data_IF_132191866461
#
_entry.id   IF_132191866461
#
_cell.length_a   1.000
_cell.length_b   1.000
_cell.length_c   1.000
_cell.angle_alpha   90.00
_cell.angle_beta   90.00
_cell.angle_gamma   90.00
#
_symmetry.space_group_name_H-M   'P 1'
#
loop_
_entity.id
_entity.type
_entity.pdbx_description
1 polymer ?
#
# COMPACT_ATOMS: atom_id res chain seq x y z
N UNK A 1 22.42 1.50 -24.41
CA UNK A 1 23.53 2.37 -24.52
C UNK A 1 24.43 2.45 -23.15
N UNK A 2 24.44 1.66 -22.40
CA UNK A 2 25.72 1.99 -21.12
C UNK A 2 26.65 0.99 -21.61
N UNK A 3 26.83 0.21 -22.91
CA UNK A 3 28.05 -0.08 -23.23
C UNK A 3 28.81 0.23 -24.01
N UNK A 4 28.01 1.33 -24.89
CA UNK A 4 28.86 1.89 -26.16
C UNK A 4 29.79 3.39 -25.58
N UNK A 5 29.37 3.45 -24.17
CA UNK A 5 30.22 4.97 -23.50
C UNK A 5 31.41 4.72 -22.86
N UNK A 6 31.86 3.83 -22.62
CA UNK A 6 33.04 3.42 -22.05
C UNK A 6 32.83 3.91 -20.29
N UNK A 7 31.54 3.64 -19.69
CA UNK A 7 31.32 4.61 -18.25
C UNK A 7 31.43 6.22 -17.51
N UNK A 8 31.29 6.90 -19.43
CA UNK A 8 31.56 8.10 -18.67
C UNK A 8 30.04 9.35 -18.58
N UNK A 9 29.19 7.93 -19.24
CA UNK A 9 27.94 8.76 -19.29
C UNK A 9 26.82 7.63 -18.16
N UNK A 10 26.80 8.75 -16.91
CA UNK A 10 25.66 8.06 -15.86
C UNK A 10 24.19 8.31 -16.48
N UNK A 11 24.05 7.27 -16.80
CA UNK A 11 22.37 7.15 -17.76
C UNK A 11 21.52 7.27 -16.36
N UNK A 12 21.30 8.60 -15.99
CA UNK A 12 20.11 8.88 -15.44
C UNK A 12 18.43 8.66 -16.10
N UNK A 13 18.09 7.66 -15.74
CA UNK A 13 16.47 7.19 -16.32
C UNK A 13 16.01 9.04 -15.56
N UNK A 14 14.95 9.27 -16.41
CA UNK A 14 14.69 10.31 -16.43
C UNK A 14 13.66 10.05 -15.25
N UNK A 15 13.43 10.39 -14.24
CA UNK A 15 12.36 10.51 -12.69
C UNK A 15 13.27 10.10 -11.55
N UNK A 16 14.74 9.88 -11.44
CA UNK A 16 15.37 10.02 -10.69
C UNK A 16 16.48 11.24 -9.86
N UNK A 17 15.01 12.06 -9.74
CA UNK A 17 15.93 13.51 -9.03
C UNK A 17 15.49 13.40 -7.76
N UNK A 18 15.96 12.42 -6.81
CA UNK A 18 16.08 12.67 -5.69
C UNK A 18 16.43 14.13 -4.74
N UNK A 19 15.77 15.35 -4.75
CA UNK A 19 16.38 16.42 -3.98
C UNK A 19 16.26 16.04 -2.33
N UNK A 20 17.30 15.56 -1.80
CA UNK A 20 17.55 15.48 -0.60
C UNK A 20 18.12 16.80 0.15
N UNK A 21 17.51 17.44 1.05
CA UNK A 21 17.10 18.34 2.05
C UNK A 21 18.38 17.82 3.12
N UNK A 22 19.78 18.75 3.10
CA UNK A 22 20.75 18.66 3.72
C UNK A 22 19.96 19.08 4.95
N UNK A 23 19.90 17.69 6.13
CA UNK A 23 19.32 18.34 7.05
C UNK A 23 20.24 18.94 8.06
N UNK A 24 21.64 18.64 8.42
CA UNK A 24 22.66 18.93 9.48
C UNK A 24 22.88 20.43 9.32
N UNK A 25 22.34 21.48 8.61
CA UNK A 25 22.72 22.71 8.56
C UNK A 25 21.19 23.55 8.75
N UNK A 26 20.06 22.86 9.69
CA UNK A 26 18.71 23.64 9.92
C UNK A 26 19.26 23.76 11.41
N UNK A 27 19.78 24.21 12.09
CA UNK A 27 19.51 24.65 13.67
C UNK A 27 18.13 25.07 14.20
N UNK A 28 17.66 24.39 14.51
CA UNK A 28 16.14 24.86 15.67
C UNK A 28 15.10 24.40 15.49
N UNK A 29 15.31 22.94 15.01
CA UNK A 29 14.05 21.64 15.59
C UNK A 29 14.45 20.26 16.69
N UNK A 30 13.51 20.12 17.20
CA UNK A 30 13.90 19.09 18.34
C UNK A 30 13.78 17.20 17.80
N UNK A 31 13.17 17.28 16.73
CA UNK A 31 13.38 16.08 15.64
C UNK A 31 13.24 16.19 14.37
N UNK A 32 14.60 15.64 13.39
CA UNK A 32 14.55 15.93 12.11
C UNK A 32 13.89 15.00 11.15
N UNK A 33 13.25 14.06 11.38
CA UNK A 33 12.36 12.83 11.15
C UNK A 33 10.72 13.12 11.27
N UNK A 34 10.45 12.90 10.32
CA UNK A 34 8.99 12.58 10.33
C UNK A 34 8.88 11.23 11.21
N UNK A 35 7.55 11.39 12.10
CA UNK A 35 7.38 10.57 13.10
C UNK A 35 7.09 8.76 11.85
N UNK A 36 7.92 7.83 12.35
CA UNK A 36 7.74 6.58 11.90
C UNK A 36 6.34 5.70 11.19
N UNK A 37 5.18 6.37 12.43
CA UNK A 37 3.90 5.70 12.64
C UNK A 37 3.28 6.70 11.64
N UNK A 38 3.83 8.09 11.31
CA UNK A 38 3.25 9.33 10.22
C UNK A 38 3.41 8.98 9.21
N UNK A 39 4.74 8.51 8.62
CA UNK A 39 5.18 7.83 7.38
C UNK A 39 4.38 6.95 7.27
N UNK A 40 4.23 6.03 7.92
CA UNK A 40 3.52 4.30 8.04
C UNK A 40 2.04 5.13 7.61
N UNK A 41 1.33 5.73 8.70
CA UNK A 41 -0.12 6.22 7.48
C UNK A 41 -0.18 6.56 6.28
N UNK A 42 0.82 7.67 6.00
CA UNK A 42 0.69 7.92 4.80
C UNK A 42 0.96 7.15 3.71
N UNK A 43 1.84 6.15 3.84
CA UNK A 43 2.27 4.83 3.13
C UNK A 43 0.93 4.38 2.93
N UNK A 44 0.33 4.27 3.83
CA UNK A 44 -1.54 3.09 3.87
C UNK A 44 -2.47 4.27 2.71
N UNK A 45 -2.06 5.30 2.90
CA UNK A 45 -3.52 5.88 1.81
C UNK A 45 -3.28 5.87 0.73
N UNK A 46 -1.92 5.25 0.04
CA UNK A 46 -2.07 4.83 -1.30
C UNK A 46 -2.84 3.66 -1.57
N UNK A 47 -2.60 2.51 -1.27
CA UNK A 47 -3.14 1.24 -1.41
C UNK A 47 -4.31 1.17 -0.76
N UNK A 48 -4.73 1.74 0.03
CA UNK A 48 -6.37 2.11 0.29
C UNK A 48 -6.87 2.83 -0.52
N UNK A 49 -6.62 3.91 -1.04
CA UNK A 49 -7.36 4.89 -2.11
C UNK A 49 -7.43 3.99 -3.50
N UNK A 50 -6.53 2.86 -3.80
CA UNK A 50 -6.83 2.15 -4.58
C UNK A 50 -7.91 0.85 -4.60
N UNK A 51 -7.53 0.64 -3.27
CA UNK A 51 -8.98 0.02 -2.98
C UNK A 51 -10.15 0.53 -2.44
N UNK A 52 -10.35 1.84 -2.77
CA UNK A 52 -11.86 2.72 -2.75
C UNK A 52 -11.78 2.48 -3.97
N UNK A 53 -10.95 2.88 -5.00
CA UNK A 53 -11.24 3.02 -6.86
C UNK A 53 -11.58 2.08 -6.87
N UNK A 54 -11.27 0.23 -6.94
CA UNK A 54 -11.81 -0.19 -6.87
C UNK A 54 -12.84 -1.00 -7.11
N UNK A 55 -13.49 -0.63 -5.64
CA UNK A 55 -15.11 -0.79 -4.74
C UNK A 55 -15.93 0.21 -5.66
N UNK A 56 -15.49 1.38 -5.80
CA UNK A 56 -16.16 2.44 -6.54
C UNK A 56 -16.65 1.96 -8.33
N UNK A 57 -15.59 1.47 -9.04
CA UNK A 57 -15.64 0.83 -10.09
C UNK A 57 -16.65 -0.61 -10.36
N UNK A 58 -16.19 -1.59 -9.04
CA UNK A 58 -17.52 -2.28 -8.97
C UNK A 58 -18.58 -2.09 -9.01
N UNK A 59 -18.94 -1.01 -7.72
CA UNK A 59 -20.39 -0.13 -7.82
C UNK A 59 -20.87 0.17 -9.25
N UNK A 60 -19.99 0.69 -9.83
CA UNK A 60 -20.01 1.25 -11.47
C UNK A 60 -20.69 0.28 -12.18
N UNK A 61 -20.30 -0.81 -11.87
CA UNK A 61 -20.39 -1.96 -12.85
C UNK A 61 -21.59 -2.37 -13.42
N UNK A 62 -22.66 -2.03 -12.72
CA UNK A 62 -24.22 -1.76 -13.99
C UNK A 62 -24.03 -0.94 -15.22
N UNK A 63 -23.32 -0.35 -15.47
CA UNK A 63 -22.94 0.87 -16.53
C UNK A 63 -21.22 -0.49 -17.25
N UNK A 64 -22.31 -1.19 -18.02
CA UNK A 64 -21.45 -2.93 -17.90
C UNK A 64 -20.32 -1.79 -19.34
N UNK A 65 -18.92 -2.29 -19.30
CA UNK A 65 -18.44 -1.74 -20.25
C UNK A 65 -16.80 -2.98 -19.89
N UNK A 66 -16.24 -3.04 -21.10
CA UNK A 66 -14.35 -4.01 -20.84
C UNK A 66 -13.38 -3.23 -20.38
N UNK A 67 -13.97 -1.53 -20.23
CA UNK A 67 -13.06 -0.22 -19.44
C UNK A 67 -13.14 -0.81 -18.46
N UNK A 68 -14.29 -0.71 -17.63
CA UNK A 68 -15.00 -0.99 -16.22
C UNK A 68 -13.90 -2.22 -15.31
N UNK A 69 -13.88 -3.22 -16.06
CA UNK A 69 -13.39 -4.63 -15.56
C UNK A 69 -11.48 -4.61 -15.48
N UNK A 70 -11.48 -4.05 -16.67
CA UNK A 70 -9.72 -3.85 -16.77
C UNK A 70 -9.87 -3.06 -15.27
N UNK A 71 -10.30 -1.49 -14.95
CA UNK A 71 -9.76 -0.07 -14.35
C UNK A 71 -9.96 -1.07 -12.78
N UNK A 72 -10.71 -2.30 -13.15
CA UNK A 72 -11.41 -2.88 -11.82
C UNK A 72 -9.74 -3.57 -10.83
N UNK A 73 -9.65 -4.18 -12.20
CA UNK A 73 -8.03 -5.44 -12.17
C UNK A 73 -6.77 -4.58 -11.81
N UNK A 74 -6.73 -3.16 -12.57
CA UNK A 74 -5.40 -2.45 -12.56
C UNK A 74 -5.57 -1.89 -10.84
N UNK A 75 -6.89 -1.22 -10.50
CA UNK A 75 -6.48 -0.70 -9.04
C UNK A 75 -6.15 -1.80 -8.04
N UNK A 76 -7.08 -3.25 -8.13
CA UNK A 76 -6.94 -4.19 -6.96
C UNK A 76 -5.23 -4.95 -7.11
N UNK A 77 -4.58 -4.96 -8.39
CA UNK A 77 -3.25 -4.87 -8.24
C UNK A 77 -2.16 -4.33 -7.83
N UNK A 78 -2.55 -2.89 -8.37
CA UNK A 78 -1.75 -2.24 -7.39
C UNK A 78 -1.64 -1.69 -5.87
N UNK A 79 -3.00 -2.14 -4.98
CA UNK A 79 -3.27 -1.95 -4.18
C UNK A 79 -2.81 -3.56 -3.46
N UNK A 80 -2.93 -4.54 -4.11
CA UNK A 80 -1.54 -5.67 -3.39
C UNK A 80 -0.60 -5.50 -3.50
N UNK A 81 -0.01 -5.06 -4.97
CA UNK A 81 1.45 -4.91 -5.08
C UNK A 81 1.56 -3.89 -3.85
N UNK A 82 1.24 -2.68 -3.57
CA UNK A 82 1.42 -1.62 -2.95
C UNK A 82 1.58 -1.77 -1.22
N UNK A 83 0.49 -3.13 -1.13
CA UNK A 83 0.83 -3.84 0.58
C UNK A 83 2.15 -4.71 0.84
N UNK A 84 2.84 -5.00 -0.30
CA UNK A 84 3.57 -6.19 0.35
C UNK A 84 4.87 -5.77 0.83
N UNK A 85 5.54 -6.07 1.92
CA UNK A 85 6.29 -6.07 2.97
C UNK A 85 7.71 -5.67 2.40
N UNK A 86 7.70 -5.11 1.38
CA UNK A 86 9.25 -4.78 0.62
C UNK A 86 9.30 -3.06 0.90
N UNK A 87 10.68 -3.14 1.24
CA UNK A 87 11.28 -1.90 2.01
C UNK A 87 11.35 -0.90 1.17
N UNK A 88 10.87 -0.94 -0.18
CA UNK A 88 11.13 0.35 -1.44
C UNK A 88 9.46 0.70 -1.92
N UNK A 89 8.65 -0.22 -0.89
CA UNK A 89 6.92 -0.17 -1.35
C UNK A 89 6.29 0.07 -0.53
N UNK A 90 4.84 0.54 -0.25
CA UNK A 90 4.57 1.30 1.08
C UNK A 90 4.08 0.52 1.91
N UNK A 91 3.69 -0.95 1.87
CA UNK A 91 3.80 -1.92 3.07
C UNK A 91 4.85 -2.06 3.51
N UNK A 92 6.30 -1.88 3.14
CA UNK A 92 7.62 -1.75 3.89
C UNK A 92 7.24 -0.46 5.14
N UNK A 93 6.99 0.65 4.49
CA UNK A 93 6.78 1.70 5.67
C UNK A 93 5.49 1.28 6.39
N UNK A 94 4.64 1.34 5.97
CA UNK A 94 3.30 0.42 7.32
C UNK A 94 3.77 -0.20 8.05
N UNK A 95 4.74 -1.04 7.88
CA UNK A 95 5.00 -2.68 8.87
C UNK A 95 5.89 -1.98 9.87
N UNK A 96 6.85 -0.83 9.09
CA UNK A 96 7.60 -0.16 10.31
C UNK A 96 6.79 0.82 11.22
N UNK A 97 5.71 1.67 10.77
CA UNK A 97 5.24 2.34 11.49
C UNK A 97 4.49 1.15 12.36
N UNK A 98 3.54 0.44 12.33
CA UNK A 98 3.04 -0.19 13.73
C UNK A 98 2.83 -1.89 12.86
N UNK A 99 3.28 -2.30 13.45
CA UNK A 99 3.37 -4.19 13.09
C UNK A 99 1.62 -4.68 12.86
N UNK A 100 1.12 -4.02 13.74
CA UNK A 100 -0.99 -4.84 13.88
C UNK A 100 -1.17 -4.05 13.02
N UNK A 101 -1.35 -2.65 13.04
CA UNK A 101 -1.87 -2.21 11.31
C UNK A 101 -1.87 -2.55 10.33
N UNK A 102 -0.38 -3.10 10.16
CA UNK A 102 -0.06 -4.10 8.75
C UNK A 102 -0.47 -5.37 8.60
N UNK A 103 -0.64 -5.60 9.61
CA UNK A 103 -1.61 -7.26 9.88
C UNK A 103 -3.36 -7.04 9.38
N UNK A 104 -3.65 -6.19 10.47
CA UNK A 104 -5.18 -5.74 9.46
C UNK A 104 -5.50 -5.41 8.01
N UNK A 105 -4.37 -4.34 7.81
CA UNK A 105 -4.78 -3.78 6.28
C UNK A 105 -4.21 -4.51 5.35
N UNK A 106 -3.11 -5.46 5.58
CA UNK A 106 -2.44 -6.77 4.34
C UNK A 106 -3.74 -7.81 4.51
N UNK A 107 -4.17 -7.91 5.63
CA UNK A 107 -5.61 -8.86 5.63
C UNK A 107 -6.76 -8.65 5.01
N UNK A 108 -7.11 -7.03 4.81
CA UNK A 108 -8.44 -6.09 4.55
C UNK A 108 -8.06 -6.25 3.11
N UNK A 109 -6.76 -6.08 2.61
CA UNK A 109 -6.98 -5.72 1.10
C UNK A 109 -6.65 -6.62 0.59
N UNK A 110 -6.18 -7.78 0.97
CA UNK A 110 -6.17 -9.06 0.05
C UNK A 110 -7.15 -9.73 0.13
N UNK A 111 -7.92 -9.60 0.92
CA UNK A 111 -8.98 -10.71 1.64
C UNK A 111 -10.24 -9.66 0.24
N UNK A 112 -10.24 -8.42 0.83
CA UNK A 112 -11.01 -7.66 -0.40
C UNK A 112 -11.15 -7.86 -1.68
N UNK A 113 -9.65 -7.44 -2.32
CA UNK A 113 -9.11 -7.93 -3.83
C UNK A 113 -9.54 -9.75 -4.14
N UNK A 114 -9.55 -10.05 -3.42
CA UNK A 114 -10.30 -11.75 -3.74
C UNK A 114 -12.13 -11.98 -3.81
N UNK A 115 -12.23 -11.34 -2.89
CA UNK A 115 -13.84 -11.26 -2.53
C UNK A 115 -14.26 -10.98 -3.74
N UNK A 116 -13.91 -9.80 -4.39
CA UNK A 116 -14.79 -8.52 -5.68
C UNK A 116 -14.84 -9.39 -6.21
N UNK A 117 -14.12 -9.92 -7.19
CA UNK A 117 -14.52 -10.94 -8.71
C UNK A 117 -15.66 -12.00 -7.78
N UNK A 118 -16.17 -12.58 -6.72
CA UNK A 118 -17.04 -13.30 -6.47
C UNK A 118 -18.05 -13.01 -6.06
N UNK A 119 -18.37 -11.88 -5.42
CA UNK A 119 -19.47 -11.34 -4.51
C UNK A 119 -19.75 -9.74 -4.66
N UNK A 120 -21.27 -9.42 -4.33
CA UNK A 120 -21.80 -7.72 -4.33
C UNK A 120 -20.48 -7.16 -3.88
N UNK A 121 -20.55 -5.64 -3.59
CA UNK A 121 -19.62 -5.35 -3.18
C UNK A 121 -19.84 -4.94 -1.73
N UNK A 122 -21.11 -5.23 -1.55
CA UNK A 122 -21.18 -4.44 0.45
C UNK A 122 -20.99 -6.16 0.93
N UNK A 123 -20.93 -7.48 0.47
CA UNK A 123 -20.40 -8.46 0.70
C UNK A 123 -18.67 -8.38 1.35
N UNK A 124 -18.72 -8.25 -0.09
CA UNK A 124 -17.11 -8.03 -0.07
C UNK A 124 -15.89 -7.29 0.63
N UNK A 125 -16.78 -6.29 1.31
CA UNK A 125 -16.13 -5.45 2.23
C UNK A 125 -16.39 -5.71 3.32
N UNK A 126 -17.76 -6.14 3.77
CA UNK A 126 -17.99 -6.56 5.59
C UNK A 126 -17.22 -7.96 5.66
N UNK A 127 -16.85 -8.55 4.55
CA UNK A 127 -16.23 -10.24 4.70
C UNK A 127 -14.85 -9.85 4.62
N UNK A 128 -14.35 -8.63 3.82
CA UNK A 128 -12.78 -8.48 3.77
C UNK A 128 -12.33 -7.84 5.44
N UNK A 129 -13.51 -6.99 5.80
CA UNK A 129 -13.34 -6.41 7.28
C UNK A 129 -13.04 -7.46 8.34
N UNK A 130 -14.15 -8.45 8.14
CA UNK A 130 -14.25 -9.74 9.23
C UNK A 130 -12.68 -10.46 8.79
N UNK A 131 -12.19 -10.89 8.00
CA UNK A 131 -11.28 -11.65 7.80
C UNK A 131 -9.95 -10.57 7.97
N UNK A 132 -9.82 -9.23 7.80
CA UNK A 132 -8.66 -8.47 8.02
C UNK A 132 -8.57 -8.63 9.72
N UNK A 133 -9.61 -8.53 10.52
CA UNK A 133 -9.89 -8.53 12.09
C UNK A 133 -9.09 -10.21 12.54
N UNK A 134 -9.72 -11.10 11.65
CA UNK A 134 -9.57 -12.37 11.98
C UNK A 134 -8.13 -12.47 11.73
N UNK A 135 -7.18 -11.87 10.64
CA UNK A 135 -6.02 -11.44 10.34
C UNK A 135 -5.04 -11.14 11.31
N UNK A 136 -5.77 -10.00 11.93
CA UNK A 136 -5.22 -9.71 13.31
C UNK A 136 -4.65 -10.24 14.67
N UNK A 137 -6.22 -10.87 14.55
CA UNK A 137 -6.53 -12.06 16.09
C UNK A 137 -5.33 -13.22 15.97
N UNK A 138 -4.99 -13.38 14.62
CA UNK A 138 -3.85 -14.21 14.09
C UNK A 138 -2.27 -13.90 14.88
N UNK A 139 -2.18 -12.42 14.34
CA UNK A 139 -1.55 -12.02 14.59
C UNK A 139 -0.82 -12.06 16.30
N UNK A 140 -1.79 -11.56 16.81
CA UNK A 140 -1.91 -11.61 18.09
C UNK A 140 -1.41 -12.53 19.15
N UNK A 141 -1.88 -13.71 18.67
CA UNK A 141 -1.98 -15.18 18.66
C UNK A 141 -0.90 -15.81 18.79
N UNK A 142 -0.15 -15.18 17.72
CA UNK A 142 1.67 -15.67 16.92
C UNK A 142 2.22 -14.24 18.25
N UNK A 143 1.97 -13.68 18.07
CA UNK A 143 3.33 -12.81 18.90
C UNK A 143 3.20 -13.27 20.80
N UNK A 144 2.44 -13.74 21.19
CA UNK A 144 2.15 -14.04 22.43
C UNK A 144 1.83 -12.35 23.45
N UNK A 145 1.85 -11.10 22.55
CA UNK A 145 1.62 -9.69 23.46
C UNK A 145 -0.15 -9.93 23.36
N UNK A 146 -0.40 -10.63 24.18
CA UNK A 146 -1.84 -10.47 25.48
C UNK A 146 -1.26 -9.52 25.98
N UNK A 147 -1.61 -8.27 26.04
CA UNK A 147 -2.07 -6.66 26.08
C UNK A 147 -1.45 -6.78 27.91
#
# INVERSE_FOLDING_TARGET
LSIMTYGKLPFLPAGTIRVKMLEGQRLGYFRYHLNVFSIGIIALMGPLSNLVLAIFFKALSFIQGPLIEKAIFINIVLAVTNILPLPFMDGGSVMYGSRPLYALTAGMIVSCSLLIFFTPVLIAVLGSLALGIGCLMIYFFVSGEFL
#
